data_IF_474996962911
#
_entry.id   IF_474996962911
#
_cell.length_a   1.000
_cell.length_b   1.000
_cell.length_c   1.000
_cell.angle_alpha   90.00
_cell.angle_beta   90.00
_cell.angle_gamma   90.00
#
_symmetry.space_group_name_H-M   'P 1'
#
loop_
_entity.id
_entity.type
_entity.pdbx_description
1 polymer ?
#
# COMPACT_ATOMS: atom_id res chain seq x y z
N UNK A 1 8.68 15.78 -6.85
CA UNK A 1 8.15 13.91 -7.02
C UNK A 1 7.14 13.66 -5.92
N UNK A 2 6.02 13.12 -5.27
CA UNK A 2 6.04 12.87 -4.04
C UNK A 2 5.76 11.52 -4.02
N UNK A 3 6.34 10.60 -3.03
CA UNK A 3 6.29 9.04 -3.38
C UNK A 3 5.46 8.90 -1.97
N UNK A 4 4.40 7.60 -2.35
CA UNK A 4 3.86 7.24 -1.49
C UNK A 4 3.93 5.35 -0.92
N UNK A 5 3.85 5.07 0.13
CA UNK A 5 3.92 4.04 0.39
C UNK A 5 2.35 3.44 0.44
N UNK A 6 2.26 2.39 -0.54
CA UNK A 6 1.00 1.34 -0.94
C UNK A 6 0.39 0.54 0.42
N UNK A 7 -1.33 0.48 1.07
CA UNK A 7 -1.55 -0.15 1.75
C UNK A 7 -1.58 -1.40 1.71
N UNK A 8 -0.40 -2.47 1.73
CA UNK A 8 -1.07 -3.97 1.65
C UNK A 8 -1.38 -4.48 3.10
N UNK A 9 -2.54 -5.23 2.56
CA UNK A 9 -2.89 -5.98 3.77
C UNK A 9 -1.80 -6.73 4.22
N UNK A 10 -1.85 -7.11 5.29
CA UNK A 10 -0.82 -8.08 6.52
C UNK A 10 0.17 -8.03 5.72
N UNK A 11 0.86 -7.23 5.16
CA UNK A 11 1.85 -6.82 4.82
C UNK A 11 3.13 -5.85 5.17
N UNK A 12 2.04 -4.37 4.87
CA UNK A 12 2.94 -2.75 4.95
C UNK A 12 2.00 -2.20 6.72
N UNK A 13 1.98 -3.43 7.51
CA UNK A 13 1.44 -2.80 9.00
C UNK A 13 2.64 -2.16 9.73
N UNK A 14 2.20 -1.98 10.76
CA UNK A 14 3.06 -0.86 11.30
C UNK A 14 4.49 -1.37 11.68
N UNK A 15 4.88 -2.42 11.78
CA UNK A 15 6.04 -3.05 12.16
C UNK A 15 6.75 -3.28 10.70
N UNK A 16 6.44 -3.13 9.73
CA UNK A 16 6.58 -2.93 8.56
C UNK A 16 7.25 -1.29 7.93
N UNK A 17 5.83 -0.67 8.14
CA UNK A 17 6.06 1.27 7.58
C UNK A 17 7.24 1.38 8.80
N UNK A 18 7.58 1.07 10.26
CA UNK A 18 8.71 1.66 10.74
C UNK A 18 10.01 1.34 10.66
N UNK A 19 10.34 -0.06 10.56
CA UNK A 19 11.24 -0.68 9.69
C UNK A 19 11.53 0.10 8.55
N UNK A 20 10.90 0.39 7.81
CA UNK A 20 11.14 0.90 6.71
C UNK A 20 11.38 2.69 6.54
N UNK A 21 10.17 3.13 7.71
CA UNK A 21 10.74 4.99 7.85
C UNK A 21 12.33 4.80 8.29
N UNK A 22 12.87 3.92 9.44
CA UNK A 22 14.05 3.71 9.79
C UNK A 22 15.14 3.58 9.64
N UNK A 23 14.90 2.73 8.22
CA UNK A 23 16.40 2.20 7.75
C UNK A 23 16.63 3.11 6.20
N UNK A 24 15.19 3.30 5.61
CA UNK A 24 14.95 3.80 3.83
C UNK A 24 14.22 5.04 4.18
N UNK A 25 14.85 6.14 3.44
CA UNK A 25 14.35 7.13 3.03
C UNK A 25 13.58 7.44 1.82
N UNK A 26 12.49 8.67 1.49
CA UNK A 26 12.45 8.81 0.08
C UNK A 26 10.93 8.90 0.09
N UNK A 27 9.98 8.55 1.17
CA UNK A 27 8.31 8.73 1.39
C UNK A 27 8.26 9.64 1.90
N UNK A 28 7.05 10.32 1.33
CA UNK A 28 6.74 11.48 1.78
C UNK A 28 4.79 11.16 2.23
N UNK A 29 4.55 10.33 2.00
CA UNK A 29 3.00 9.50 2.82
C UNK A 29 3.47 8.00 2.76
N UNK A 30 2.88 7.51 3.69
CA UNK A 30 2.61 6.25 4.16
C UNK A 30 0.95 5.76 4.80
N UNK A 31 0.67 4.94 3.83
CA UNK A 31 -0.78 3.91 3.54
C UNK A 31 -1.09 3.12 4.41
N UNK A 32 -1.62 3.35 5.57
CA UNK A 32 -2.10 2.75 6.53
C UNK A 32 -2.65 1.39 5.87
N UNK A 33 -2.74 -0.52 6.01
CA UNK A 33 -3.67 -0.93 5.80
C UNK A 33 -5.14 -0.86 6.11
N UNK A 34 -6.56 -1.24 5.17
CA UNK A 34 -7.68 -0.71 5.10
C UNK A 34 -8.41 -1.36 7.04
N UNK A 35 -8.92 -0.21 7.16
CA UNK A 35 -9.68 -0.55 8.73
C UNK A 35 -10.86 -1.18 7.85
N UNK A 36 -11.43 -2.57 8.24
CA UNK A 36 -12.98 -2.76 8.20
C UNK A 36 -13.95 -2.47 8.99
N UNK A 37 -14.72 -1.57 9.62
CA UNK A 37 -15.40 -1.05 10.51
C UNK A 37 -16.36 -2.52 10.61
N UNK A 38 -16.51 -2.88 12.09
CA UNK A 38 -17.82 -3.48 11.86
C UNK A 38 -19.18 -2.81 12.86
N UNK A 39 -20.11 -3.66 13.09
CA UNK A 39 -21.49 -2.73 13.15
C UNK A 39 -21.18 -2.56 14.93
N UNK A 40 -20.18 -2.15 15.86
CA UNK A 40 -19.73 -2.00 17.07
C UNK A 40 -18.68 -0.84 16.99
N UNK A 41 -18.19 -0.49 15.65
CA UNK A 41 -17.13 0.36 15.13
C UNK A 41 -15.79 0.05 16.18
N UNK A 42 -15.46 -1.03 16.32
CA UNK A 42 -14.42 -1.50 16.95
C UNK A 42 -13.42 -1.97 16.12
N UNK A 43 -12.32 -1.70 16.44
CA UNK A 43 -10.53 -1.57 15.52
C UNK A 43 -10.24 -2.96 16.15
N UNK A 44 -10.37 -4.07 15.39
CA UNK A 44 -9.58 -5.44 15.56
C UNK A 44 -8.36 -5.34 16.21
N UNK A 45 -7.83 -6.37 17.06
CA UNK A 45 -6.20 -5.55 17.88
C UNK A 45 -4.92 -4.99 16.26
N UNK A 46 -5.17 -5.87 15.23
CA UNK A 46 -4.38 -5.47 14.25
C UNK A 46 -4.59 -4.30 13.41
N UNK A 47 -5.40 -4.05 13.43
CA UNK A 47 -6.04 -2.46 13.05
C UNK A 47 -5.99 -1.28 13.93
N UNK A 48 -6.23 -1.66 15.33
CA UNK A 48 -5.63 -0.98 16.76
C UNK A 48 -4.08 -0.94 16.86
N UNK A 49 -3.58 -1.77 16.04
CA UNK A 49 -2.00 -1.56 16.32
C UNK A 49 -1.29 -0.34 14.92
N UNK A 50 -2.21 -0.44 14.02
CA UNK A 50 -1.75 -0.17 12.52
C UNK A 50 -1.85 1.43 12.99
N UNK A 51 -3.03 1.95 13.55
CA UNK A 51 -3.72 2.93 13.61
C UNK A 51 -2.75 3.88 14.95
N UNK A 52 -2.59 3.24 16.12
CA UNK A 52 -2.21 3.91 17.28
C UNK A 52 -0.73 4.78 17.05
N UNK A 53 -0.89 6.02 17.57
CA UNK A 53 -0.05 7.26 16.94
C UNK A 53 1.64 7.18 17.67
N UNK A 54 1.43 5.81 18.53
CA UNK A 54 2.94 5.42 18.98
C UNK A 54 3.60 4.97 18.10
N UNK A 55 2.39 4.40 16.70
CA UNK A 55 3.05 3.16 15.91
C UNK A 55 3.72 4.25 14.86
N UNK A 56 3.29 5.23 14.59
CA UNK A 56 3.22 5.97 13.32
C UNK A 56 3.90 7.15 13.72
N UNK A 57 5.17 8.00 14.39
CA UNK A 57 5.90 8.69 14.78
C UNK A 57 6.65 8.86 13.58
N UNK A 58 6.87 9.96 13.52
CA UNK A 58 7.46 10.63 12.67
C UNK A 58 7.47 10.82 10.76
N UNK A 59 6.29 9.81 10.86
CA UNK A 59 5.56 9.72 9.43
C UNK A 59 4.29 10.43 8.85
N UNK A 60 4.04 10.79 7.71
CA UNK A 60 2.82 11.53 7.40
C UNK A 60 2.02 9.89 7.13
N UNK A 61 1.27 9.37 8.36
CA UNK A 61 0.75 8.05 8.35
C UNK A 61 -1.12 8.41 7.83
N UNK A 62 -1.37 8.09 6.53
CA UNK A 62 -2.64 7.89 6.18
C UNK A 62 -3.80 6.70 6.69
N UNK A 63 -4.76 6.76 7.04
CA UNK A 63 -5.55 5.37 7.66
C UNK A 63 -6.43 5.22 6.59
N UNK A 64 -6.39 4.04 6.06
CA UNK A 64 -7.59 3.62 4.96
C UNK A 64 -8.74 3.40 5.38
N UNK A 65 -10.30 2.99 5.12
CA UNK A 65 -11.48 3.04 5.43
C UNK A 65 -11.88 1.85 4.15
N UNK A 66 -12.40 0.82 4.62
CA UNK A 66 -13.17 -0.04 3.66
C UNK A 66 -14.32 -0.76 3.97
N UNK A 67 -15.42 0.52 3.72
CA UNK A 67 -16.62 0.11 4.05
C UNK A 67 -17.70 1.11 2.74
N UNK A 68 -18.64 0.15 2.88
CA UNK A 68 -19.71 0.92 1.43
C UNK A 68 -21.25 1.73 2.85
N UNK A 69 -20.70 1.75 3.78
CA UNK A 69 -21.95 2.19 4.47
C UNK A 69 -21.78 3.51 5.32
N UNK A 70 -22.44 4.60 5.65
CA UNK A 70 -22.01 5.97 5.53
C UNK A 70 -21.90 6.34 7.47
N UNK A 71 -22.58 5.65 7.85
CA UNK A 71 -22.43 5.77 8.99
C UNK A 71 -21.11 4.54 9.98
N UNK A 72 -20.74 3.91 9.57
CA UNK A 72 -19.65 2.76 9.62
C UNK A 72 -18.16 4.13 9.26
N UNK A 73 -18.57 4.29 8.13
CA UNK A 73 -17.27 5.76 7.71
C UNK A 73 -16.90 6.46 8.65
N UNK A 74 -18.26 7.39 8.97
CA UNK A 74 -18.12 8.81 9.79
C UNK A 74 -17.68 8.07 11.38
N UNK A 75 -18.00 7.09 11.96
CA UNK A 75 -17.57 6.30 13.22
C UNK A 75 -16.49 6.81 13.40
N UNK A 76 -15.61 5.52 12.31
CA UNK A 76 -14.41 5.53 11.46
C UNK A 76 -13.74 6.56 11.96
N UNK A 77 -13.36 7.20 10.66
CA UNK A 77 -13.35 8.65 10.68
C UNK A 77 -13.27 9.95 12.02
N UNK A 78 -13.93 9.76 12.66
CA UNK A 78 -14.03 10.13 14.16
C UNK A 78 -13.46 9.88 15.05
N UNK A 79 -12.86 8.44 14.94
CA UNK A 79 -12.14 7.80 15.82
C UNK A 79 -11.05 7.89 15.49
N UNK A 80 -10.59 7.71 14.25
CA UNK A 80 -9.04 8.44 13.66
C UNK A 80 -8.94 10.15 13.45
N UNK A 81 -9.77 10.80 13.64
CA UNK A 81 -9.60 12.25 14.11
C UNK A 81 -9.20 12.19 15.76
N UNK A 82 -9.62 11.38 16.78
CA UNK A 82 -9.33 11.47 17.81
C UNK A 82 -7.56 10.82 18.35
N UNK A 83 -7.51 10.52 17.65
CA UNK A 83 -5.82 9.61 17.02
C UNK A 83 -5.14 11.03 16.76
N UNK A 84 -5.47 12.07 16.45
CA UNK A 84 -4.80 13.44 15.84
C UNK A 84 -4.65 13.19 13.96
N UNK A 85 -5.51 12.27 13.35
CA UNK A 85 -5.38 11.95 11.81
C UNK A 85 -5.98 13.46 11.53
N UNK A 86 -5.34 13.88 10.49
CA UNK A 86 -5.97 14.63 9.54
C UNK A 86 -6.94 14.47 8.41
N UNK A 87 -6.27 13.20 7.52
CA UNK A 87 -6.18 12.65 6.60
C UNK A 87 -6.86 11.10 6.66
N UNK A 88 -7.83 10.79 6.02
CA UNK A 88 -8.58 9.62 5.91
C UNK A 88 -8.42 9.17 4.29
N UNK A 89 -8.42 7.96 3.97
CA UNK A 89 -8.30 7.27 2.17
C UNK A 89 -9.43 6.43 2.56
N UNK A 90 -10.71 6.66 1.50
CA UNK A 90 -11.18 5.64 1.01
C UNK A 90 -10.97 4.39 -0.04
N UNK A 91 -10.74 2.73 0.65
CA UNK A 91 -10.78 1.96 -0.17
C UNK A 91 -11.54 1.99 -1.18
N UNK A 92 -11.51 2.25 -2.73
CA UNK A 92 -12.41 1.55 -3.73
C UNK A 92 -11.34 0.52 -4.60
N UNK A 93 -10.73 0.20 -4.55
CA UNK A 93 -9.51 -0.82 -4.79
C UNK A 93 -8.99 -1.92 -4.64
N UNK A 94 -9.62 -2.78 -3.77
CA UNK A 94 -9.44 -4.12 -3.16
C UNK A 94 -10.02 -5.17 -3.57
N UNK A 95 -9.51 -5.90 -4.69
CA UNK A 95 -9.82 -6.74 -5.62
C UNK A 95 -10.37 -8.22 -4.95
N UNK A 96 -10.21 -8.21 -3.78
CA UNK A 96 -10.14 -9.86 -2.99
C UNK A 96 -11.74 -10.08 -3.18
N UNK A 97 -11.70 -11.22 -3.23
CA UNK A 97 -13.16 -11.95 -3.42
C UNK A 97 -14.34 -11.49 -2.22
N UNK A 98 -14.08 -11.74 -0.97
CA UNK A 98 -14.29 -11.60 0.23
C UNK A 98 -14.91 -10.42 -0.10
N UNK A 99 -14.13 -8.96 -0.07
CA UNK A 99 -14.27 -7.53 -0.21
C UNK A 99 -15.63 -7.39 -1.33
N UNK A 100 -15.32 -7.74 -2.55
CA UNK A 100 -16.54 -7.41 -3.33
C UNK A 100 -17.51 -8.56 -3.51
N UNK A 101 -17.42 -9.24 -2.75
CA UNK A 101 -18.60 -9.49 -2.81
C UNK A 101 -19.88 -9.57 -1.58
N UNK A 102 -19.25 -8.15 -0.72
CA UNK A 102 -19.90 -7.28 -0.01
C UNK A 102 -20.23 -5.85 -0.17
N UNK A 103 -20.15 -5.77 -1.92
CA UNK A 103 -20.15 -4.41 -2.57
C UNK A 103 -18.68 -3.55 -2.18
N UNK A 104 -17.97 -3.58 -1.63
CA UNK A 104 -16.97 -3.17 -0.94
C UNK A 104 -15.67 -2.97 -1.78
N UNK A 105 -14.55 -1.73 -1.39
CA UNK A 105 -13.49 -2.12 -2.14
C UNK A 105 -13.84 -1.69 -3.91
N UNK A 106 -13.32 -2.38 -4.60
CA UNK A 106 -13.67 -2.11 -5.88
C UNK A 106 -14.88 -2.87 -6.13
N UNK A 107 -15.54 -3.82 -5.72
CA UNK A 107 -16.51 -4.08 -5.64
C UNK A 107 -17.93 -3.09 -5.44
N UNK A 108 -17.34 -1.89 -5.15
CA UNK A 108 -18.04 -0.54 -4.61
C UNK A 108 -18.36 0.04 -6.03
N UNK A 109 -17.71 0.20 -6.83
CA UNK A 109 -17.19 0.31 -8.38
C UNK A 109 -18.79 0.22 -9.10
N UNK A 110 -19.16 -1.43 -9.30
CA UNK A 110 -20.68 -1.92 -9.91
C UNK A 110 -22.09 -0.84 -9.75
N UNK A 111 -21.78 -0.50 -8.67
CA UNK A 111 -22.68 0.44 -8.17
C UNK A 111 -22.91 2.16 -8.10
N UNK A 112 -22.47 2.66 -9.09
CA UNK A 112 -21.90 4.33 -9.46
C UNK A 112 -23.09 5.34 -8.68
N UNK A 113 -24.69 5.02 -8.80
CA UNK A 113 -25.47 6.02 -8.36
C UNK A 113 -25.49 5.84 -6.65
N UNK A 114 -25.10 3.95 -6.12
CA UNK A 114 -25.14 4.14 -4.51
C UNK A 114 -23.60 4.78 -4.22
N UNK A 115 -22.39 4.91 -5.32
CA UNK A 115 -21.40 5.41 -4.22
C UNK A 115 -21.22 7.01 -4.41
N UNK A 116 -22.17 7.50 -5.14
CA UNK A 116 -22.51 9.13 -5.53
C UNK A 116 -23.45 9.29 -4.38
N UNK A 117 -24.21 8.89 -3.97
CA UNK A 117 -25.14 9.24 -2.49
C UNK A 117 -24.13 8.40 -1.38
N UNK A 118 -22.88 7.95 -1.53
CA UNK A 118 -22.61 7.63 -0.28
C UNK A 118 -21.27 8.98 -0.01
N UNK A 119 -20.66 9.13 -1.08
CA UNK A 119 -19.43 10.04 -0.85
C UNK A 119 -20.63 11.19 -0.31
N UNK A 120 -21.77 11.60 -1.07
CA UNK A 120 -22.33 13.10 -0.98
C UNK A 120 -23.15 13.06 0.78
N UNK A 121 -22.92 11.66 1.70
CA UNK A 121 -23.92 11.98 2.54
C UNK A 121 -22.24 12.09 3.56
N UNK A 122 -21.34 11.51 2.82
CA UNK A 122 -19.83 11.41 4.07
C UNK A 122 -19.17 12.38 3.65
N UNK A 123 -18.90 13.33 2.57
CA UNK A 123 -18.82 14.44 2.45
C UNK A 123 -19.56 15.77 3.16
N UNK A 124 -20.79 15.65 3.50
CA UNK A 124 -21.31 16.75 3.85
C UNK A 124 -21.25 16.84 5.84
N UNK A 125 -20.79 15.67 6.21
CA UNK A 125 -20.66 15.00 7.50
C UNK A 125 -19.38 15.08 7.83
N UNK A 126 -18.13 14.40 7.06
CA UNK A 126 -16.93 14.20 7.38
C UNK A 126 -16.11 15.68 7.30
N UNK A 127 -15.51 15.95 8.71
CA UNK A 127 -14.01 17.06 9.12
C UNK A 127 -12.94 16.80 8.83
N UNK A 128 -12.76 15.78 8.65
CA UNK A 128 -11.55 15.28 7.54
C UNK A 128 -10.86 15.15 6.34
N UNK A 129 -10.02 15.28 6.29
CA UNK A 129 -9.49 15.72 4.65
C UNK A 129 -10.08 13.66 3.93
N UNK A 130 -10.80 13.92 2.35
CA UNK A 130 -10.43 12.57 2.44
C UNK A 130 -9.76 12.52 0.96
N UNK A 131 -9.18 11.44 0.86
CA UNK A 131 -8.54 10.87 -0.45
C UNK A 131 -9.23 9.67 -0.72
N UNK A 132 -9.31 9.43 -1.98
CA UNK A 132 -9.49 8.00 -2.75
C UNK A 132 -8.89 7.42 -3.42
N UNK A 133 -8.31 5.80 -2.75
CA UNK A 133 -7.90 5.08 -3.59
C UNK A 133 -8.89 3.91 -4.19
N UNK A 134 -8.54 4.29 -6.09
CA UNK A 134 -10.00 3.09 -6.49
C UNK A 134 -8.94 2.81 -7.82
N UNK A 135 -9.63 1.65 -8.14
CA UNK A 135 -9.28 0.90 -9.50
C UNK A 135 -10.23 1.70 -10.50
N UNK A 136 -10.00 1.36 -12.11
CA UNK A 136 -10.84 1.77 -13.07
C UNK A 136 -12.05 1.31 -13.17
N UNK A 137 -12.96 0.53 -12.52
CA UNK A 137 -13.74 -1.00 -12.50
C UNK A 137 -13.61 -1.93 -12.29
N UNK A 138 -14.91 -2.73 -12.42
CA UNK A 138 -14.59 -3.71 -12.07
C UNK A 138 -14.45 -4.90 -13.40
N UNK A 139 -15.17 -4.79 -14.62
CA UNK A 139 -14.79 -5.40 -15.45
C UNK A 139 -14.23 -4.62 -16.51
N UNK A 140 -14.63 -3.60 -16.84
CA UNK A 140 -13.91 -2.94 -18.31
C UNK A 140 -13.28 -1.85 -17.51
N UNK A 141 -12.54 -0.81 -18.56
CA UNK A 141 -11.67 0.44 -18.33
C UNK A 141 -12.41 1.14 -18.72
N UNK A 142 -13.64 1.15 -19.36
CA UNK A 142 -14.71 2.48 -20.02
C UNK A 142 -15.62 2.42 -18.83
N UNK A 143 -16.09 1.98 -17.95
CA UNK A 143 -16.53 2.27 -16.30
C UNK A 143 -15.87 3.67 -15.74
N UNK A 144 -14.81 3.94 -16.06
CA UNK A 144 -14.18 4.62 -15.50
C UNK A 144 -14.75 6.01 -15.97
N UNK A 145 -15.10 6.26 -17.36
CA UNK A 145 -16.14 7.30 -17.68
C UNK A 145 -17.16 8.20 -17.18
N UNK A 146 -17.80 6.82 -16.53
CA UNK A 146 -19.32 7.12 -15.63
C UNK A 146 -18.61 7.20 -14.00
N UNK A 147 -17.38 6.83 -13.45
CA UNK A 147 -17.11 7.02 -12.35
C UNK A 147 -16.37 7.84 -12.33
N UNK A 148 -15.50 8.46 -12.69
CA UNK A 148 -14.61 9.89 -12.44
C UNK A 148 -15.08 11.52 -12.34
N UNK A 149 -16.31 11.10 -12.89
CA UNK A 149 -17.53 12.78 -12.80
C UNK A 149 -18.06 12.08 -12.02
N UNK A 150 -18.23 10.93 -10.99
CA UNK A 150 -18.78 11.26 -9.63
C UNK A 150 -18.26 11.62 -8.45
N UNK A 151 -16.68 11.43 -8.69
CA UNK A 151 -15.41 11.70 -7.90
C UNK A 151 -15.08 13.37 -7.77
N UNK A 152 -15.25 13.81 -8.96
CA UNK A 152 -15.14 15.23 -9.51
C UNK A 152 -16.14 16.34 -8.97
N UNK A 153 -17.46 15.59 -8.32
CA UNK A 153 -18.44 16.42 -7.65
C UNK A 153 -18.15 16.34 -6.10
N UNK A 154 -17.03 16.04 -5.56
CA UNK A 154 -16.61 15.85 -4.58
C UNK A 154 -15.25 16.76 -4.05
N UNK A 155 -15.06 17.48 -3.20
CA UNK A 155 -13.63 18.00 -2.79
C UNK A 155 -12.76 17.30 -2.23
N UNK A 156 -11.77 16.30 -3.31
CA UNK A 156 -10.93 15.17 -2.69
C UNK A 156 -9.97 16.00 -2.14
N UNK A 157 -8.71 15.51 -1.31
CA UNK A 157 -7.60 15.77 -1.20
C UNK A 157 -6.95 15.56 -2.42
N UNK A 158 -7.15 14.25 -2.73
CA UNK A 158 -6.18 13.65 -3.81
C UNK A 158 -7.14 12.26 -4.31
N UNK A 159 -7.26 12.08 -5.75
CA UNK A 159 -7.20 10.75 -6.09
C UNK A 159 -6.26 9.36 -6.64
N UNK A 160 -5.79 8.36 -6.08
CA UNK A 160 -4.85 7.38 -6.50
C UNK A 160 -5.50 6.66 -7.16
N UNK A 161 -5.33 6.47 -8.36
CA UNK A 161 -5.42 5.75 -9.59
C UNK A 161 -4.72 4.60 -9.57
N UNK A 162 -5.41 3.28 -9.39
CA UNK A 162 -4.63 1.93 -9.84
C UNK A 162 -5.38 1.21 -11.67
N UNK A 163 -4.72 1.94 -12.57
CA UNK A 163 -5.42 1.30 -13.66
C UNK A 163 -5.60 0.26 -13.88
N UNK A 164 -6.57 -0.54 -13.68
CA UNK A 164 -6.61 -1.94 -13.47
C UNK A 164 -7.92 -2.09 -13.57
N UNK A 165 -8.98 -2.99 -14.12
CA UNK A 165 -9.87 -3.40 -13.50
C UNK A 165 -10.14 -4.71 -12.53
N UNK A 166 -10.91 -4.81 -11.59
CA UNK A 166 -10.84 -5.62 -10.27
C UNK A 166 -11.04 -7.02 -11.05
N UNK A 167 -11.28 -7.43 -12.13
CA UNK A 167 -10.84 -8.89 -12.31
C UNK A 167 -9.62 -8.88 -12.40
N UNK A 168 -8.72 -8.43 -13.20
CA UNK A 168 -7.66 -8.16 -13.67
C UNK A 168 -6.61 -8.84 -12.16
N UNK A 169 -7.08 -8.45 -10.92
CA UNK A 169 -6.33 -8.60 -10.04
C UNK A 169 -4.54 -7.78 -10.08
N UNK A 170 -3.90 -8.33 -9.95
CA UNK A 170 -2.08 -8.10 -10.63
C UNK A 170 -1.95 -8.54 -11.64
N UNK A 171 -2.85 -9.17 -12.22
CA UNK A 171 -2.10 -9.66 -13.87
C UNK A 171 -2.29 -8.72 -15.03
N UNK A 172 -2.27 -8.66 -15.91
CA UNK A 172 -1.92 -7.84 -17.21
C UNK A 172 -1.16 -6.32 -17.14
N UNK A 173 -0.96 -5.52 -18.37
CA UNK A 173 -0.11 -4.45 -17.60
C UNK A 173 -1.47 -3.29 -17.12
N UNK A 174 -1.09 -2.33 -16.64
CA UNK A 174 -1.75 -0.86 -16.46
C UNK A 174 -2.52 -0.32 -17.77
N UNK A 175 -3.98 -0.10 -17.84
CA UNK A 175 -4.27 0.59 -18.51
C UNK A 175 -4.09 2.39 -18.69
N UNK A 176 -2.73 2.46 -19.47
CA UNK A 176 -2.70 3.56 -19.50
C UNK A 176 -2.76 4.43 -20.41
N UNK A 177 -4.17 4.34 -21.02
CA UNK A 177 -4.58 5.48 -22.15
C UNK A 177 -6.00 5.56 -20.89
N UNK A 178 -6.79 4.69 -19.73
CA UNK A 178 -7.67 4.81 -18.98
C UNK A 178 -7.09 6.36 -18.19
N UNK A 179 -5.57 6.37 -17.62
CA UNK A 179 -5.18 6.73 -16.94
C UNK A 179 -5.10 7.94 -17.66
N UNK A 180 -4.71 8.15 -19.04
CA UNK A 180 -4.36 9.50 -19.87
C UNK A 180 -5.80 10.00 -19.80
N UNK A 181 -6.84 9.64 -19.87
CA UNK A 181 -8.10 10.01 -20.05
C UNK A 181 -8.36 10.55 -19.09
N UNK A 182 -8.01 9.90 -17.78
CA UNK A 182 -8.33 10.62 -15.93
C UNK A 182 -7.75 11.83 -15.82
N UNK A 183 -6.35 11.99 -16.46
CA UNK A 183 -5.20 12.89 -16.45
C UNK A 183 -6.25 14.13 -16.67
N UNK A 184 -6.70 14.25 -18.12
CA UNK A 184 -7.43 15.20 -19.01
C UNK A 184 -8.59 15.52 -17.75
N UNK A 185 -9.27 14.54 -17.34
CA UNK A 185 -10.61 14.88 -17.00
C UNK A 185 -10.74 14.97 -15.61
N UNK A 186 -9.85 14.99 -14.98
CA UNK A 186 -10.05 15.10 -13.44
C UNK A 186 -9.99 16.25 -12.77
N UNK A 187 -10.66 16.59 -11.83
CA UNK A 187 -10.51 18.82 -10.99
C UNK A 187 -9.82 18.23 -10.18
N UNK A 188 -8.82 16.83 -9.65
CA UNK A 188 -8.52 16.69 -8.36
C UNK A 188 -7.12 16.47 -8.80
N UNK A 189 -5.72 16.48 -7.24
CA UNK A 189 -4.63 15.93 -7.91
C UNK A 189 -4.55 14.50 -7.90
N UNK A 190 -3.98 13.70 -9.00
CA UNK A 190 -3.94 12.43 -9.13
C UNK A 190 -2.60 11.92 -8.44
N UNK A 191 -2.31 10.97 -8.04
CA UNK A 191 -1.69 9.93 -7.61
C UNK A 191 -1.59 8.46 -8.50
N UNK A 192 -0.75 8.35 -9.49
CA UNK A 192 -0.62 7.42 -10.39
C UNK A 192 0.18 5.69 -9.57
N UNK A 193 -0.99 4.80 -9.19
CA UNK A 193 -0.66 3.59 -8.65
C UNK A 193 -0.28 2.61 -9.57
N UNK A 194 0.91 1.97 -10.41
CA UNK A 194 0.48 0.83 -10.86
C UNK A 194 1.98 0.33 -11.24
N UNK A 195 2.47 -0.76 -11.13
CA UNK A 195 4.05 -1.55 -11.17
C UNK A 195 4.96 -0.72 -11.70
N UNK A 196 5.59 0.61 -10.61
CA UNK A 196 6.75 0.94 -10.62
C UNK A 196 7.84 0.00 -9.69
N UNK A 197 8.46 -0.84 -10.15
CA UNK A 197 9.53 -1.44 -9.40
C UNK A 197 11.07 -0.92 -9.58
N UNK A 198 11.34 -0.02 -10.58
CA UNK A 198 12.58 0.32 -10.74
C UNK A 198 12.24 1.80 -10.77
N UNK A 199 13.95 2.33 -11.07
CA UNK A 199 14.26 3.66 -11.91
C UNK A 199 13.20 3.88 -13.08
N UNK A 200 13.67 2.80 -13.81
CA UNK A 200 13.37 2.89 -15.95
C UNK A 200 11.98 2.77 -16.00
N UNK A 201 11.39 2.05 -14.91
CA UNK A 201 9.49 2.30 -14.68
C UNK A 201 8.94 3.44 -14.75
N UNK A 202 10.05 4.35 -14.14
CA UNK A 202 9.36 5.74 -13.39
C UNK A 202 9.92 6.57 -14.36
N UNK A 203 11.14 6.52 -15.21
CA UNK A 203 11.57 7.41 -15.97
C UNK A 203 10.25 6.66 -17.32
N UNK A 204 9.98 5.18 -17.74
CA UNK A 204 9.14 5.44 -18.81
C UNK A 204 7.26 6.34 -18.14
N UNK A 205 7.38 6.38 -17.36
CA UNK A 205 5.93 6.76 -16.61
C UNK A 205 5.89 8.40 -17.19
N UNK A 206 7.22 8.77 -17.03
CA UNK A 206 7.48 9.99 -16.62
C UNK A 206 7.26 10.29 -18.58
N UNK A 207 7.89 9.76 -19.16
CA UNK A 207 8.00 10.18 -20.73
C UNK A 207 6.30 10.11 -21.35
N UNK A 208 5.43 9.65 -20.77
CA UNK A 208 4.35 9.44 -21.26
C UNK A 208 3.55 10.73 -20.21
N UNK A 209 3.55 10.74 -19.12
CA UNK A 209 2.88 11.68 -18.43
C UNK A 209 3.81 12.28 -17.81
N UNK A 210 4.58 13.60 -18.07
CA UNK A 210 5.49 14.37 -17.40
C UNK A 210 4.97 15.22 -16.38
N UNK A 211 3.49 15.30 -16.22
CA UNK A 211 2.68 15.82 -15.30
C UNK A 211 2.37 15.00 -14.07
N UNK A 212 2.65 14.29 -13.89
CA UNK A 212 2.65 12.99 -12.83
C UNK A 212 3.69 13.17 -11.58
N UNK A 213 3.26 14.04 -10.71
CA UNK A 213 3.91 14.37 -9.67
C UNK A 213 4.50 13.45 -8.02
N UNK A 214 3.28 12.70 -8.24
CA UNK A 214 3.09 12.09 -7.19
C UNK A 214 2.70 10.37 -7.86
N UNK A 215 3.36 9.59 -7.32
CA UNK A 215 3.47 7.92 -7.30
C UNK A 215 3.12 7.30 -6.24
N UNK A 216 2.43 6.59 -5.95
CA UNK A 216 2.37 5.29 -4.60
C UNK A 216 2.87 3.88 -5.63
N UNK A 217 3.74 3.84 -4.54
CA UNK A 217 4.57 1.83 -4.77
C UNK A 217 3.85 1.26 -3.20
N UNK A 218 3.86 -0.08 -4.26
CA UNK A 218 3.25 -1.34 -3.58
C UNK A 218 4.62 -2.61 -3.67
N UNK A 219 4.66 -3.32 -4.64
CA UNK A 219 5.10 -4.20 -4.24
C UNK A 219 7.16 -4.36 -4.99
N UNK A 220 7.30 -2.73 -5.53
CA UNK A 220 8.36 -2.39 -5.83
C UNK A 220 9.47 -2.24 -4.57
N UNK A 221 8.17 -1.62 -3.66
CA UNK A 221 9.00 -1.39 -2.80
C UNK A 221 9.29 -2.47 -1.50
N UNK A 222 8.79 -3.62 -1.42
CA UNK A 222 8.74 -4.93 -1.00
C UNK A 222 10.08 -5.50 -1.41
N UNK A 223 10.26 -5.43 -3.26
CA UNK A 223 11.38 -5.86 -3.80
C UNK A 223 12.61 -5.30 -3.87
N UNK A 224 12.47 -4.01 -3.17
CA UNK A 224 13.51 -2.81 -3.27
C UNK A 224 13.26 -1.87 -2.44
N UNK A 225 13.46 -2.14 -0.98
CA UNK A 225 13.30 -1.13 0.08
C UNK A 225 13.52 0.24 -0.35
N UNK A 226 15.16 0.28 -0.58
CA UNK A 226 15.55 1.41 -1.50
C UNK A 226 15.23 2.47 -2.51
N UNK A 227 13.95 1.61 -3.37
CA UNK A 227 13.60 2.20 -4.11
C UNK A 227 12.73 3.53 -4.14
N UNK A 228 12.58 4.46 -3.23
CA UNK A 228 11.93 5.35 -2.94
C UNK A 228 12.62 6.40 -2.90
N UNK A 229 14.20 6.26 -2.41
CA UNK A 229 15.63 7.14 -2.33
C UNK A 229 16.13 7.01 -3.50
N UNK A 230 16.07 5.87 -4.53
CA UNK A 230 16.53 5.75 -5.55
C UNK A 230 16.30 6.77 -6.76
N UNK A 231 14.60 6.65 -6.66
CA UNK A 231 13.63 7.34 -7.67
C UNK A 231 14.06 8.78 -7.19
N UNK A 232 14.33 8.85 -6.25
CA UNK A 232 14.68 10.89 -5.57
C UNK A 232 16.47 11.17 -6.05
N UNK A 233 17.00 10.06 -6.65
CA UNK A 233 18.42 10.60 -6.91
C UNK A 233 19.50 9.66 -6.40
N UNK A 234 18.84 9.19 -5.11
CA UNK A 234 19.95 8.90 -3.78
C UNK A 234 20.61 7.47 -4.78
N UNK A 235 21.21 6.62 -3.71
CA UNK A 235 22.17 5.64 -4.07
C UNK A 235 20.95 4.06 -3.90
N UNK A 236 21.43 2.80 -4.19
CA UNK A 236 20.83 1.54 -4.39
C UNK A 236 20.87 1.31 -2.59
N UNK A 237 20.48 0.30 -1.98
CA UNK A 237 20.53 0.07 -0.51
C UNK A 237 21.89 -1.20 -1.08
N UNK A 238 23.08 -0.72 0.26
CA UNK A 238 23.85 -2.22 0.52
C UNK A 238 23.89 -3.04 1.29
N UNK A 239 24.27 -3.97 1.69
CA UNK A 239 24.24 -4.91 2.05
C UNK A 239 23.80 -5.02 3.62
N UNK A 240 24.18 -3.79 3.96
CA UNK A 240 24.38 -3.71 5.59
C UNK A 240 23.02 -3.21 6.25
N UNK A 241 22.59 -1.99 4.74
CA UNK A 241 21.46 -1.53 5.02
C UNK A 241 20.21 -2.50 5.21
N UNK A 242 20.13 -3.31 3.48
CA UNK A 242 19.34 -4.48 4.23
C UNK A 242 19.61 -5.66 5.19
N UNK A 243 20.51 -5.71 5.89
CA UNK A 243 20.69 -6.50 7.06
C UNK A 243 20.06 -6.06 8.06
N UNK A 244 20.51 -4.47 8.42
CA UNK A 244 20.17 -3.52 9.26
C UNK A 244 18.36 -3.88 9.41
N UNK A 245 17.77 -3.70 8.07
CA UNK A 245 16.20 -3.77 7.80
C UNK A 245 15.30 -4.91 8.58
N UNK A 246 16.44 -6.27 7.59
CA UNK A 246 15.93 -7.65 8.23
C UNK A 246 15.45 -7.61 9.67
N UNK A 247 16.61 -6.93 10.20
CA UNK A 247 16.88 -7.78 11.72
C UNK A 247 15.60 -6.64 12.76
N UNK A 248 15.75 -5.77 12.45
CA UNK A 248 14.76 -4.54 12.79
C UNK A 248 12.79 -4.93 12.54
N UNK A 249 12.82 -5.81 11.24
CA UNK A 249 11.43 -6.41 11.39
C UNK A 249 11.75 -7.64 12.12
N UNK A 250 12.38 -8.41 11.97
CA UNK A 250 12.60 -9.72 12.51
C UNK A 250 12.97 -9.96 14.40
N UNK A 251 13.21 -8.94 14.64
CA UNK A 251 12.94 -8.41 16.02
C UNK A 251 11.66 -7.59 16.43
N UNK A 252 11.27 -7.01 15.88
CA UNK A 252 10.02 -6.70 15.84
C UNK A 252 8.47 -7.46 15.62
N UNK A 253 8.84 -8.47 15.00
CA UNK A 253 8.01 -9.73 14.73
C UNK A 253 8.06 -10.94 15.88
N UNK A 254 9.33 -10.65 16.36
CA UNK A 254 9.50 -12.13 17.68
C UNK A 254 9.38 -10.83 18.86
N UNK A 255 9.15 -9.94 18.72
CA UNK A 255 8.83 -9.02 20.11
C UNK A 255 6.89 -9.12 19.99
N UNK A 256 6.25 -8.64 19.11
CA UNK A 256 4.89 -8.95 18.90
C UNK A 256 4.31 -10.11 18.56
N UNK A 257 5.15 -11.26 18.20
CA UNK A 257 3.89 -12.66 17.89
C UNK A 257 4.55 -13.55 18.77
N UNK A 258 4.12 -14.31 19.49
CA UNK A 258 4.54 -15.84 19.86
C UNK A 258 4.49 -17.44 18.85
N UNK A 259 5.31 -18.02 18.89
CA UNK A 259 5.56 -18.72 18.24
C UNK A 259 6.44 -19.07 17.06
N UNK A 260 7.82 -19.54 16.52
CA UNK A 260 8.44 -19.80 15.03
C UNK A 260 7.22 -19.88 14.06
N UNK A 261 6.01 -20.34 13.91
CA UNK A 261 5.31 -20.56 12.91
C UNK A 261 5.12 -19.33 12.14
N UNK A 262 4.15 -18.78 13.29
CA UNK A 262 3.43 -17.15 12.99
C UNK A 262 4.83 -16.18 12.91
N UNK A 263 5.89 -16.18 13.32
CA UNK A 263 6.93 -15.24 13.09
C UNK A 263 7.32 -15.70 11.26
N UNK A 264 7.70 -16.67 11.59
CA UNK A 264 8.37 -17.04 10.12
C UNK A 264 7.50 -17.12 8.74
N UNK A 265 6.06 -16.90 9.27
CA UNK A 265 5.12 -16.81 7.77
C UNK A 265 5.20 -15.31 7.44
N UNK A 266 4.98 -14.36 8.61
CA UNK A 266 5.62 -12.79 8.52
C UNK A 266 6.94 -12.38 7.20
N UNK A 267 7.90 -13.16 8.24
CA UNK A 267 9.72 -13.28 7.35
C UNK A 267 9.58 -14.10 6.13
N UNK A 268 8.96 -15.13 6.05
CA UNK A 268 8.81 -15.59 4.65
C UNK A 268 7.71 -14.98 3.40
N UNK A 269 6.96 -13.99 4.06
CA UNK A 269 6.27 -13.36 3.34
C UNK A 269 7.13 -11.85 2.56
N UNK A 270 7.75 -11.42 3.50
CA UNK A 270 8.58 -10.34 3.14
C UNK A 270 10.03 -11.01 2.20
N UNK A 271 10.67 -12.25 2.33
CA UNK A 271 11.40 -12.56 1.54
C UNK A 271 10.76 -13.05 0.16
N UNK A 272 9.96 -13.35 0.08
CA UNK A 272 9.23 -13.53 -0.72
C UNK A 272 9.40 -12.38 -2.06
N UNK A 273 9.27 -11.15 -1.77
CA UNK A 273 9.28 -9.97 -2.21
C UNK A 273 11.02 -9.97 -2.51
N UNK A 274 11.72 -9.94 -1.43
CA UNK A 274 13.23 -9.13 -1.48
C UNK A 274 13.93 -10.33 -2.08
N UNK A 275 14.20 -11.44 -1.78
CA UNK A 275 14.94 -12.11 -2.38
C UNK A 275 15.71 -12.55 -3.73
N UNK A 276 14.74 -11.30 -4.78
CA UNK A 276 15.30 -11.06 -6.10
C UNK A 276 16.52 -10.09 -6.51
N UNK A 277 16.80 -9.23 -5.49
CA UNK A 277 18.01 -8.03 -5.24
C UNK A 277 19.23 -8.75 -4.91
N UNK A 278 18.70 -9.98 -4.10
CA UNK A 278 20.74 -10.49 -3.86
C UNK A 278 20.46 -11.89 -4.98
N UNK A 279 22.58 -11.95 -5.23
CA UNK A 279 22.61 -12.67 -6.68
C UNK A 279 22.14 -14.02 -6.66
N UNK A 280 22.35 -14.94 -5.77
CA UNK A 280 21.66 -16.29 -4.86
C UNK A 280 20.94 -16.22 -4.54
N UNK A 281 19.63 -14.87 -4.50
CA UNK A 281 18.54 -14.63 -3.62
C UNK A 281 17.46 -15.99 -3.79
N UNK A 282 17.17 -16.46 -4.93
CA UNK A 282 16.07 -17.55 -5.32
C UNK A 282 16.86 -18.46 -4.49
N UNK A 283 18.67 -19.13 -4.31
CA UNK A 283 18.63 -20.64 -3.78
C UNK A 283 18.45 -20.18 -2.13
N UNK A 284 18.68 -18.89 -1.47
CA UNK A 284 18.15 -18.86 0.19
C UNK A 284 16.50 -18.57 0.21
N UNK A 285 16.29 -18.27 -0.46
CA UNK A 285 14.33 -17.86 -0.64
C UNK A 285 14.63 -19.71 -0.33
N UNK A 286 14.82 -20.46 -1.48
CA UNK A 286 14.15 -22.27 -1.33
C UNK A 286 14.54 -22.12 0.15
N UNK A 287 15.58 -22.47 0.67
CA UNK A 287 16.07 -23.00 2.02
C UNK A 287 15.34 -22.07 3.01
N UNK A 288 15.19 -20.93 2.93
CA UNK A 288 14.41 -20.31 3.81
C UNK A 288 12.88 -20.56 3.82
N UNK A 289 11.97 -21.03 2.78
CA UNK A 289 10.71 -21.36 2.67
C UNK A 289 10.49 -22.93 3.61
N UNK A 290 11.86 -23.47 3.33
CA UNK A 290 11.74 -24.70 4.41
C UNK A 290 11.91 -24.75 5.69
N UNK A 291 12.49 -23.51 6.51
CA UNK A 291 12.72 -23.63 7.71
C UNK A 291 11.13 -23.59 8.71
N UNK A 292 11.10 -23.86 9.66
CA UNK A 292 10.09 -24.40 10.66
C UNK A 292 10.68 -23.68 12.08
N UNK A 293 11.83 -23.70 12.21
CA UNK A 293 12.47 -23.01 13.46
C UNK A 293 13.15 -21.58 13.36
N UNK A 294 12.81 -20.72 14.09
CA UNK A 294 13.90 -19.20 13.99
C UNK A 294 15.07 -19.53 13.66
N UNK A 295 15.65 -20.45 14.22
CA UNK A 295 16.90 -20.81 15.00
C UNK A 295 17.71 -21.36 13.53
N UNK A 296 16.99 -22.15 12.60
CA UNK A 296 17.44 -22.80 11.20
C UNK A 296 17.08 -21.20 10.24
N UNK A 297 16.18 -20.94 10.84
CA UNK A 297 15.80 -19.34 10.08
C UNK A 297 17.21 -18.27 10.00
N UNK A 298 17.37 -18.04 11.52
CA UNK A 298 18.93 -17.18 11.72
C UNK A 298 20.30 -17.68 10.91
N UNK A 299 20.32 -19.01 10.68
CA UNK A 299 21.19 -20.02 10.13
C UNK A 299 21.53 -19.24 8.89
N UNK A 300 20.54 -19.62 8.39
CA UNK A 300 20.17 -19.13 6.60
C UNK A 300 20.28 -17.91 6.20
N UNK A 301 19.06 -16.84 6.83
CA UNK A 301 19.28 -15.46 6.79
C UNK A 301 21.17 -15.27 7.16
N UNK A 302 21.77 -15.49 7.85
CA UNK A 302 23.48 -15.54 8.55
C UNK A 302 24.23 -15.76 7.23
N UNK A 303 23.88 -16.48 6.65
CA UNK A 303 24.67 -16.95 5.51
C UNK A 303 24.60 -16.82 4.34
N UNK A 304 22.96 -16.17 3.94
CA UNK A 304 22.73 -15.53 2.64
C UNK A 304 23.87 -13.63 2.74
N UNK A 305 23.29 -13.26 4.25
CA UNK A 305 24.04 -11.90 4.41
C UNK A 305 25.79 -11.59 4.23
N UNK A 306 26.29 -12.69 4.42
CA UNK A 306 27.77 -12.94 4.56
C UNK A 306 28.42 -13.32 3.15
N UNK A 307 27.42 -14.13 1.92
CA UNK A 307 27.96 -14.67 1.03
C UNK A 307 27.50 -13.94 -0.09
N UNK A 308 25.93 -13.36 -0.20
CA UNK A 308 25.74 -12.83 -1.27
C UNK A 308 25.73 -11.55 -1.32
N UNK A 309 25.62 -10.71 -2.35
CA UNK A 309 25.79 -9.06 -2.77
C UNK A 309 24.46 -8.64 -3.34
N UNK A 310 24.58 -7.59 -3.01
CA UNK A 310 23.23 -6.75 -3.83
C UNK A 310 23.23 -6.48 -4.71
N UNK A 311 22.45 -6.93 -6.34
CA UNK A 311 22.18 -6.12 -7.31
C UNK A 311 21.88 -5.27 -7.94
N UNK A 312 23.23 -4.54 -8.07
CA UNK A 312 22.73 -2.78 -8.46
C UNK A 312 21.94 -2.67 -9.60
N UNK A 313 20.11 -2.52 -9.27
CA UNK A 313 19.50 -2.75 -10.58
C UNK A 313 19.12 -0.67 -10.22
#
# INVERSE_FOLDING_TARGET
>A
MNLYLAPLEGITGHIYRNALHQCFDGFDKYFIPFISPNQKGHFSTREKKDVMPEHNQGMYAVPQILTNNVEDFLCTAKKLKDYGYKEVNLNLGCPSRTVVTKGRGAGFLDEPQKLDRFLDAVFEKCDLEISIKTRIGREDPEEFEIILPIYNKYPLKELIIHPRVQKEFYKNTPKLDTYAWAVEHSEHPLCYNGDICSVEDMEQLKIRFPQTDTVMMGRGVLADPALGRKLKGGSAATIEELKKFHDVLYAAYCEEMSGDRTILYKMKEMWFYLHPIFTDGKKYFKKIKKCEKCVVYESVVKELFLKETVLGK
#
